data_IF_820511682391
#
_entry.id   IF_820511682391
#
_cell.length_a   1.000
_cell.length_b   1.000
_cell.length_c   1.000
_cell.angle_alpha   90.00
_cell.angle_beta   90.00
_cell.angle_gamma   90.00
#
_symmetry.space_group_name_H-M   'P 1'
#
loop_
_entity.id
_entity.type
_entity.pdbx_description
1 polymer ?
#
# COMPACT_ATOMS: atom_id res chain seq x y z
N UNK A 1 17.51 7.15 4.60
CA UNK A 1 15.54 7.91 4.39
C UNK A 1 15.43 8.77 3.40
N UNK A 2 14.44 8.55 2.73
CA UNK A 2 13.65 9.61 1.91
C UNK A 2 12.78 10.47 2.74
N UNK A 3 13.08 11.82 2.88
CA UNK A 3 12.44 13.19 3.33
C UNK A 3 11.54 13.39 2.00
N UNK A 4 10.26 13.55 3.27
CA UNK A 4 8.38 13.75 2.53
C UNK A 4 8.13 14.75 3.83
N UNK A 5 7.59 15.25 2.78
CA UNK A 5 6.58 16.67 3.61
C UNK A 5 5.26 16.66 3.36
N UNK A 6 4.31 16.83 4.12
CA UNK A 6 2.64 17.34 3.70
C UNK A 6 2.39 18.57 3.72
N UNK A 7 1.63 18.98 2.57
CA UNK A 7 1.06 20.37 2.57
C UNK A 7 -0.10 20.68 3.63
N UNK A 8 0.13 21.88 4.38
CA UNK A 8 -0.29 22.21 5.15
C UNK A 8 -1.75 23.20 4.79
N UNK A 9 -1.77 23.22 3.19
CA UNK A 9 -3.07 24.01 2.45
C UNK A 9 -3.07 23.46 1.49
N UNK A 10 -4.35 24.00 0.31
CA UNK A 10 -3.80 23.73 -1.02
C UNK A 10 -2.81 25.12 -1.31
N UNK A 11 -2.09 24.04 -3.00
CA UNK A 11 -0.98 24.43 -3.36
C UNK A 11 -1.12 24.62 -5.10
N UNK A 12 -0.86 26.12 -5.74
CA UNK A 12 -1.06 26.32 -7.40
C UNK A 12 0.08 26.06 -7.47
N UNK A 13 0.61 24.91 -8.56
CA UNK A 13 1.59 24.62 -9.28
C UNK A 13 1.33 25.81 -10.49
N UNK A 14 2.35 26.26 -11.18
CA UNK A 14 2.29 26.60 -12.70
C UNK A 14 3.79 26.02 -13.23
N UNK A 15 3.21 25.62 -14.23
CA UNK A 15 3.66 24.59 -15.50
C UNK A 15 4.52 23.31 -14.68
N UNK A 16 3.18 22.69 -14.19
CA UNK A 16 3.44 21.34 -13.71
C UNK A 16 3.56 20.16 -14.96
N UNK A 17 3.90 19.05 -14.49
CA UNK A 17 3.35 18.01 -15.57
C UNK A 17 2.59 16.78 -14.36
N UNK A 18 1.76 16.56 -15.20
CA UNK A 18 0.92 15.35 -14.56
C UNK A 18 1.82 13.44 -14.95
N UNK A 19 1.76 12.97 -13.51
CA UNK A 19 1.44 11.51 -14.00
C UNK A 19 1.94 10.89 -15.34
N UNK A 20 0.76 11.04 -16.31
CA UNK A 20 0.34 11.23 -17.78
C UNK A 20 1.27 12.15 -18.16
N UNK A 21 2.07 12.55 -18.09
CA UNK A 21 3.41 13.54 -18.96
C UNK A 21 2.59 14.89 -19.97
N UNK A 22 1.58 15.11 -19.26
CA UNK A 22 0.71 15.77 -19.96
C UNK A 22 1.22 17.58 -19.36
N UNK A 23 1.85 18.19 -19.63
CA UNK A 23 2.27 19.98 -19.13
C UNK A 23 0.71 20.94 -19.10
N UNK A 24 0.72 21.04 -17.49
CA UNK A 24 -0.24 21.75 -16.67
C UNK A 24 -0.10 22.96 -16.68
N UNK A 25 -0.72 23.79 -17.01
CA UNK A 25 -0.28 25.62 -17.15
C UNK A 25 -0.06 26.22 -15.01
N UNK A 26 -1.66 25.64 -14.55
CA UNK A 26 -2.25 25.92 -13.60
C UNK A 26 -2.70 25.14 -13.12
N UNK A 27 -2.37 24.68 -11.82
CA UNK A 27 -3.33 23.35 -11.18
C UNK A 27 -3.39 24.01 -9.61
N UNK A 28 -4.44 23.27 -8.95
CA UNK A 28 -4.31 23.23 -7.19
C UNK A 28 -4.71 22.01 -7.02
N UNK A 29 -3.06 21.75 -6.19
CA UNK A 29 -3.52 20.66 -5.67
C UNK A 29 -4.11 20.48 -3.86
N UNK A 30 -4.81 19.99 -3.53
CA UNK A 30 -5.62 19.99 -1.93
C UNK A 30 -4.51 19.70 -1.13
N UNK A 31 -4.44 20.49 0.03
CA UNK A 31 -4.27 20.53 1.48
C UNK A 31 -4.04 19.35 1.36
N UNK A 32 -2.75 18.29 2.36
CA UNK A 32 -2.73 17.25 2.47
C UNK A 32 -1.90 16.57 1.53
N UNK A 33 -1.27 16.94 0.69
CA UNK A 33 -0.68 16.63 -0.79
C UNK A 33 0.74 15.83 0.32
N UNK A 34 0.86 14.85 -0.61
CA UNK A 34 2.89 14.56 -0.24
C UNK A 34 3.74 15.18 -1.19
N UNK A 35 4.73 15.85 -0.56
CA UNK A 35 5.56 16.74 -1.33
C UNK A 35 7.33 15.59 -1.39
N UNK A 36 7.68 15.06 -2.48
CA UNK A 36 8.93 14.83 -2.36
C UNK A 36 9.91 15.78 -2.79
N UNK A 37 10.94 16.19 -2.57
CA UNK A 37 12.21 17.18 -2.75
C UNK A 37 13.06 16.15 -3.24
N UNK A 38 13.35 16.09 -5.06
CA UNK A 38 14.08 15.37 -5.47
C UNK A 38 15.56 16.16 -5.33
N UNK A 39 15.91 16.99 -4.53
CA UNK A 39 16.98 17.66 -4.08
C UNK A 39 17.75 16.89 -3.11
N UNK A 40 17.69 15.21 -2.83
CA UNK A 40 17.82 15.24 -1.11
C UNK A 40 19.06 13.73 -1.72
N UNK A 41 20.33 13.25 -0.67
CA UNK A 41 21.24 12.42 -0.94
C UNK A 41 20.68 11.15 -1.67
N UNK A 42 19.33 10.37 -1.83
CA UNK A 42 19.02 9.52 -2.82
C UNK A 42 18.15 10.04 -4.03
N UNK A 43 18.36 11.13 -4.49
CA UNK A 43 17.83 11.77 -5.67
C UNK A 43 17.45 10.19 -7.04
N UNK A 44 18.51 9.71 -7.09
CA UNK A 44 19.14 8.73 -7.99
C UNK A 44 17.16 7.91 -8.22
N UNK A 45 17.28 6.93 -6.68
CA UNK A 45 16.38 6.31 -6.51
C UNK A 45 14.70 7.08 -6.21
N UNK A 46 15.11 8.30 -5.93
CA UNK A 46 13.46 9.17 -5.90
C UNK A 46 12.89 9.23 -7.30
N UNK A 47 14.23 9.51 -7.91
CA UNK A 47 13.65 9.97 -9.84
C UNK A 47 13.24 8.38 -10.52
N UNK A 48 14.14 7.34 -9.83
CA UNK A 48 13.32 5.97 -10.84
C UNK A 48 12.00 5.72 -10.03
N UNK A 49 11.97 6.28 -9.00
CA UNK A 49 10.05 5.39 -8.23
C UNK A 49 9.72 5.80 -8.81
N UNK A 50 9.50 7.23 -8.22
CA UNK A 50 8.65 8.26 -8.81
C UNK A 50 8.78 9.02 -10.46
N UNK A 51 9.08 8.13 -11.44
CA UNK A 51 9.50 8.45 -12.65
C UNK A 51 7.96 8.72 -13.09
N UNK A 52 7.93 9.86 -13.68
CA UNK A 52 6.84 10.24 -14.86
C UNK A 52 6.93 10.12 -16.41
N UNK A 53 7.96 9.91 -16.72
CA UNK A 53 8.26 9.90 -18.41
C UNK A 53 9.02 7.95 -18.50
N UNK A 54 8.12 7.29 -18.49
CA UNK A 54 8.71 6.06 -18.37
C UNK A 54 9.02 5.20 -20.18
N UNK A 55 9.10 6.53 -20.53
CA UNK A 55 10.14 5.97 -22.36
C UNK A 55 11.37 5.95 -22.24
N UNK A 56 11.37 4.56 -22.67
CA UNK A 56 12.99 4.71 -23.48
C UNK A 56 13.35 5.13 -24.66
N UNK A 57 14.85 5.99 -24.46
CA UNK A 57 15.46 6.49 -24.78
C UNK A 57 15.50 5.52 -26.34
N UNK A 58 15.58 6.63 -27.33
CA UNK A 58 15.87 6.12 -29.07
C UNK A 58 16.94 4.91 -29.52
N UNK A 59 18.19 5.40 -28.63
CA UNK A 59 19.45 4.97 -28.54
C UNK A 59 19.38 3.23 -28.04
N UNK A 60 18.86 3.37 -26.44
CA UNK A 60 18.40 2.27 -26.07
C UNK A 60 17.60 0.91 -26.63
N UNK A 61 16.61 1.94 -27.08
CA UNK A 61 15.48 1.46 -28.36
C UNK A 61 16.36 0.53 -29.73
N UNK A 62 17.00 1.03 -30.74
CA UNK A 62 17.63 0.77 -31.34
C UNK A 62 18.84 -0.26 -31.00
N UNK A 63 19.76 -0.28 -29.82
CA UNK A 63 20.57 -1.10 -29.64
C UNK A 63 19.65 -2.21 -29.33
N UNK A 64 18.41 -2.53 -28.48
CA UNK A 64 17.37 -3.38 -28.41
C UNK A 64 17.02 -4.33 -29.40
N UNK A 65 16.62 -3.36 -30.36
CA UNK A 65 16.35 -4.26 -31.75
C UNK A 65 17.17 -4.59 -32.57
N UNK A 66 18.82 -4.14 -32.58
CA UNK A 66 19.43 -5.08 -33.16
C UNK A 66 19.95 -6.23 -32.33
N UNK A 67 20.30 -6.27 -31.27
CA UNK A 67 20.05 -7.53 -30.70
C UNK A 67 18.87 -8.64 -30.89
N UNK A 68 17.70 -8.20 -30.59
CA UNK A 68 16.57 -9.10 -31.48
C UNK A 68 16.69 -9.76 -32.95
N UNK A 69 16.98 -8.57 -33.54
CA UNK A 69 17.10 -8.84 -35.54
C UNK A 69 18.69 -9.86 -35.23
N UNK A 70 19.75 -9.77 -34.50
CA UNK A 70 20.59 -11.35 -34.45
C UNK A 70 20.53 -12.35 -33.53
N UNK A 71 18.93 -12.13 -32.83
CA UNK A 71 18.96 -13.40 -32.04
C UNK A 71 19.46 -13.77 -30.50
N UNK A 72 20.38 -12.59 -30.50
CA UNK A 72 20.80 -12.12 -28.65
C UNK A 72 19.77 -12.01 -28.31
N UNK A 73 20.06 -12.67 -26.82
CA UNK A 73 19.22 -12.26 -25.93
C UNK A 73 18.73 -10.68 -25.20
N UNK A 74 17.27 -10.25 -25.13
CA UNK A 74 17.13 -9.04 -24.79
C UNK A 74 17.70 -8.43 -23.80
N UNK A 75 18.31 -7.54 -23.18
CA UNK A 75 18.59 -6.91 -22.18
C UNK A 75 17.47 -5.85 -21.15
N UNK A 76 16.26 -6.36 -22.08
CA UNK A 76 15.09 -5.34 -21.94
C UNK A 76 14.18 -6.18 -20.82
N UNK A 77 14.82 -6.28 -19.01
CA UNK A 77 14.03 -6.75 -17.89
C UNK A 77 12.46 -6.30 -18.60
N UNK A 78 11.52 -7.44 -18.43
CA UNK A 78 10.07 -7.24 -18.51
C UNK A 78 9.69 -5.92 -16.85
N UNK A 79 10.04 -4.84 -16.90
CA UNK A 79 10.21 -4.33 -15.45
C UNK A 79 8.41 -3.13 -15.74
N UNK A 80 7.39 -4.32 -15.34
CA UNK A 80 6.55 -3.43 -15.41
C UNK A 80 5.84 -2.48 -14.55
N UNK A 81 6.54 -2.04 -13.21
CA UNK A 81 6.21 -1.14 -12.21
C UNK A 81 7.00 -0.15 -12.13
N UNK A 82 7.86 0.49 -12.34
CA UNK A 82 9.04 1.38 -12.64
C UNK A 82 8.29 2.49 -12.11
N UNK A 83 7.42 3.32 -12.19
CA UNK A 83 6.79 4.11 -11.67
C UNK A 83 5.63 3.66 -10.44
N UNK A 84 5.64 4.08 -9.31
CA UNK A 84 4.62 3.48 -8.15
C UNK A 84 3.77 4.63 -8.32
N UNK A 85 3.58 5.98 -8.69
CA UNK A 85 2.56 6.38 -8.86
C UNK A 85 1.52 6.17 -10.00
N UNK A 86 2.15 5.46 -10.78
CA UNK A 86 1.50 4.46 -11.85
C UNK A 86 0.63 3.47 -11.31
N UNK A 87 1.58 2.95 -10.68
CA UNK A 87 1.45 1.10 -9.94
C UNK A 87 0.11 1.73 -9.44
N UNK A 88 -0.06 2.19 -8.39
CA UNK A 88 -1.07 2.61 -7.32
C UNK A 88 -1.83 3.72 -7.73
N UNK A 89 -2.26 3.64 -9.22
CA UNK A 89 -2.84 4.84 -9.50
C UNK A 89 -2.95 6.10 -8.76
N UNK A 90 -1.99 6.23 -8.35
CA UNK A 90 -1.80 7.43 -7.44
C UNK A 90 -2.00 9.35 -8.40
N UNK A 91 -2.23 10.04 -8.08
CA UNK A 91 -2.53 11.53 -8.50
C UNK A 91 -1.30 12.03 -8.48
N UNK A 92 -0.47 12.26 -9.33
CA UNK A 92 0.99 12.85 -9.17
C UNK A 92 1.37 13.47 -10.20
N UNK A 93 1.95 15.08 -9.52
CA UNK A 93 2.68 15.84 -10.27
C UNK A 93 4.05 16.13 -9.77
N UNK A 94 4.47 16.28 -11.31
CA UNK A 94 6.16 16.92 -11.27
C UNK A 94 6.25 18.16 -11.21
N UNK A 95 7.00 19.29 -10.91
CA UNK A 95 7.29 20.54 -10.86
C UNK A 95 8.79 21.33 -10.54
N UNK A 96 9.90 21.65 -11.84
CA UNK A 96 10.53 22.83 -11.10
C UNK A 96 10.98 23.50 -10.71
N UNK A 97 10.01 24.14 -10.29
CA UNK A 97 9.76 25.38 -9.01
C UNK A 97 9.05 24.60 -8.52
N UNK A 98 9.93 24.84 -6.89
CA UNK A 98 9.07 24.44 -5.76
C UNK A 98 8.24 26.05 -5.11
N UNK A 99 6.80 25.60 -5.29
CA UNK A 99 6.15 26.82 -4.78
C UNK A 99 6.37 27.46 -3.30
N UNK A 100 6.02 28.50 -2.51
CA UNK A 100 6.66 28.83 -1.47
C UNK A 100 4.97 28.75 -0.30
N UNK A 101 5.66 27.06 -0.12
CA UNK A 101 4.30 26.88 0.61
C UNK A 101 4.63 26.71 2.24
N UNK A 102 3.51 26.33 3.11
CA UNK A 102 3.67 25.55 4.47
C UNK A 102 3.79 24.22 4.28
N UNK A 103 4.97 23.28 4.95
CA UNK A 103 5.03 22.10 4.78
C UNK A 103 5.38 21.38 6.42
N UNK A 104 5.07 20.55 6.33
CA UNK A 104 5.04 19.75 7.79
C UNK A 104 5.92 18.50 7.23
N UNK A 105 7.18 18.49 8.07
CA UNK A 105 7.83 16.38 7.53
C UNK A 105 6.80 15.65 8.25
N UNK A 106 6.60 15.05 7.01
CA UNK A 106 5.79 13.82 7.32
C UNK A 106 6.98 12.47 7.71
N UNK A 107 6.48 12.54 9.31
CA UNK A 107 6.66 11.32 9.61
C UNK A 107 5.75 10.35 9.15
N UNK A 108 6.31 9.41 8.87
CA UNK A 108 4.94 8.15 8.34
C UNK A 108 3.91 8.02 9.68
N UNK A 109 2.51 7.65 8.59
CA UNK A 109 1.53 7.62 9.12
C UNK A 109 1.56 6.34 10.41
N UNK A 110 2.08 6.76 11.73
CA UNK A 110 1.85 5.75 12.18
C UNK A 110 -0.13 5.14 12.08
N UNK A 111 -0.24 4.48 11.65
CA UNK A 111 -1.80 4.10 11.06
C UNK A 111 -1.84 4.18 12.60
N UNK A 112 -3.35 4.50 12.97
CA UNK A 112 -4.19 4.92 13.61
C UNK A 112 -5.08 3.36 14.09
N UNK A 113 -4.15 2.05 13.29
CA UNK A 113 -4.70 1.12 13.59
C UNK A 113 -5.29 0.72 14.92
N UNK A 114 -7.03 -0.11 14.71
CA UNK A 114 -7.32 -0.32 16.55
C UNK A 114 -7.71 -1.90 16.26
N UNK A 115 -7.47 -2.56 17.59
CA UNK A 115 -8.01 -3.42 17.42
C UNK A 115 -10.18 -3.20 18.60
N UNK A 116 -10.74 -3.37 17.48
CA UNK A 116 -11.92 -3.49 17.66
C UNK A 116 -12.81 -4.81 17.94
N UNK A 117 -13.88 -4.29 18.79
CA UNK A 117 -14.57 -5.50 19.08
C UNK A 117 -13.96 -6.53 20.07
N UNK A 118 -13.26 -6.35 21.19
CA UNK A 118 -12.60 -7.26 22.23
C UNK A 118 -12.86 -8.20 22.30
N UNK A 119 -14.72 -8.27 22.68
CA UNK A 119 -15.29 -8.83 23.08
C UNK A 119 -15.47 -10.01 22.10
N UNK A 120 -15.43 -10.06 21.31
CA UNK A 120 -15.94 -11.08 20.49
C UNK A 120 -15.04 -12.55 20.74
N UNK A 121 -16.09 -13.51 20.48
CA UNK A 121 -16.26 -15.04 20.56
C UNK A 121 -15.68 -15.80 19.99
N UNK A 122 -15.24 -15.44 18.40
CA UNK A 122 -15.06 -16.24 17.44
C UNK A 122 -13.40 -16.28 17.42
N UNK A 123 -13.35 -14.95 17.04
CA UNK A 123 -12.00 -14.42 16.10
C UNK A 123 -11.83 -13.02 15.82
N UNK A 124 -10.76 -12.38 15.40
CA UNK A 124 -10.63 -11.47 14.60
C UNK A 124 -10.17 -11.54 13.34
N UNK A 125 -10.60 -10.37 12.60
CA UNK A 125 -10.36 -10.52 10.93
C UNK A 125 -9.57 -9.11 10.27
N UNK A 126 -8.34 -8.98 9.88
CA UNK A 126 -7.82 -7.78 9.25
C UNK A 126 -8.37 -7.76 7.59
N UNK A 127 -8.69 -6.36 7.65
CA UNK A 127 -8.84 -6.72 5.89
C UNK A 127 -7.74 -6.37 4.53
N UNK A 128 -7.77 -7.18 4.14
CA UNK A 128 -6.88 -7.30 2.81
C UNK A 128 -6.38 -7.02 2.47
N UNK A 129 -7.73 -5.84 1.88
CA UNK A 129 -7.39 -4.77 0.96
C UNK A 129 -6.53 -3.63 1.63
N UNK A 130 -6.40 -3.46 2.69
CA UNK A 130 -5.31 -2.48 3.61
C UNK A 130 -3.72 -3.09 3.15
N UNK A 131 -2.95 -1.66 3.22
CA UNK A 131 -1.28 -1.42 2.61
C UNK A 131 -1.04 -2.43 4.07
N UNK A 132 -1.75 -1.99 5.25
CA UNK A 132 -0.22 -2.27 6.24
C UNK A 132 -0.66 -4.18 6.45
N UNK A 133 -1.39 -5.08 5.42
CA UNK A 133 -1.48 -6.60 5.73
C UNK A 133 -0.48 -7.19 5.90
N UNK A 134 0.35 -6.73 5.34
CA UNK A 134 2.01 -7.81 5.05
C UNK A 134 2.42 -7.48 6.12
N UNK A 135 2.74 -5.78 6.91
CA UNK A 135 3.13 -6.06 7.76
C UNK A 135 2.40 -6.25 9.49
N UNK A 136 0.95 -6.59 9.42
CA UNK A 136 0.22 -7.12 10.37
C UNK A 136 0.94 -8.92 9.89
N UNK A 137 1.09 -9.49 9.04
CA UNK A 137 0.64 -10.99 8.86
C UNK A 137 2.34 -11.34 9.29
N UNK A 138 3.41 -10.78 9.25
CA UNK A 138 5.05 -10.35 9.49
C UNK A 138 4.87 -10.60 10.85
N UNK A 139 4.06 -9.96 11.57
CA UNK A 139 4.16 -9.66 13.11
C UNK A 139 3.20 -10.53 13.71
N UNK A 140 2.24 -11.08 13.17
CA UNK A 140 1.42 -12.01 13.89
C UNK A 140 2.51 -13.42 13.72
N UNK A 141 3.53 -14.00 12.64
CA UNK A 141 4.14 -15.36 12.08
C UNK A 141 4.98 -14.93 13.23
N UNK A 142 5.68 -13.69 13.38
CA UNK A 142 6.62 -13.35 14.52
C UNK A 142 6.05 -13.92 16.15
N UNK A 143 5.25 -14.23 15.91
CA UNK A 143 4.72 -14.06 17.58
C UNK A 143 3.96 -15.32 17.84
N UNK A 144 3.98 -16.34 16.66
CA UNK A 144 3.48 -17.83 16.62
C UNK A 144 2.44 -17.77 16.80
N UNK A 145 1.72 -16.75 15.89
CA UNK A 145 0.00 -16.62 15.77
C UNK A 145 -0.42 -17.47 14.90
N UNK A 146 -1.18 -18.30 14.91
CA UNK A 146 -1.66 -19.08 13.80
C UNK A 146 -2.72 -18.16 12.69
N UNK A 147 -2.27 -17.90 11.77
CA UNK A 147 -3.40 -17.12 10.87
C UNK A 147 -4.21 -18.06 9.64
N UNK A 148 -5.19 -17.76 9.21
CA UNK A 148 -5.58 -18.09 8.06
C UNK A 148 -6.25 -16.96 6.70
N UNK A 149 -5.68 -17.29 5.97
CA UNK A 149 -6.54 -16.51 4.74
C UNK A 149 -7.46 -17.02 4.06
N UNK A 150 -8.79 -15.60 3.80
CA UNK A 150 -9.68 -15.72 2.97
C UNK A 150 -9.81 -15.87 1.74
N UNK A 151 -9.81 -16.90 1.24
CA UNK A 151 -9.70 -16.97 -0.31
C UNK A 151 -11.37 -16.33 -1.28
N UNK A 152 -12.21 -15.88 -0.65
CA UNK A 152 -13.40 -15.41 -1.59
C UNK A 152 -13.96 -14.18 0.06
N UNK A 153 -14.95 -13.28 -0.99
CA UNK A 153 -15.22 -11.98 -0.28
C UNK A 153 -16.08 -12.94 1.07
N UNK A 154 -16.12 -12.37 2.23
CA UNK A 154 -16.60 -12.62 3.56
C UNK A 154 -18.08 -11.13 3.64
N UNK A 155 -18.68 -11.39 3.88
CA UNK A 155 -20.00 -9.83 5.09
C UNK A 155 -19.72 -10.76 6.04
N UNK A 156 -19.65 -10.37 6.82
CA UNK A 156 -20.38 -10.74 8.61
C UNK A 156 -20.34 -9.63 9.20
N UNK A 157 -21.50 -9.47 10.46
CA UNK A 157 -21.56 -8.77 11.49
C UNK A 157 -21.62 -7.28 10.53
N UNK A 158 -21.91 -7.09 9.68
CA UNK A 158 -22.14 -6.07 8.72
C UNK A 158 -20.99 -5.44 8.30
N UNK A 159 -20.02 -6.23 8.20
CA UNK A 159 -18.54 -5.95 7.62
C UNK A 159 -18.34 -6.51 6.28
N UNK A 160 -17.34 -6.39 5.29
CA UNK A 160 -17.08 -7.22 4.16
C UNK A 160 -15.64 -7.30 4.00
N UNK A 161 -15.23 -8.28 4.21
CA UNK A 161 -13.67 -9.20 4.03
C UNK A 161 -13.34 -9.40 2.69
N UNK A 162 -12.64 -8.47 1.45
CA UNK A 162 -12.29 -9.32 0.40
C UNK A 162 -11.51 -10.40 0.71
N UNK A 163 -11.23 -10.85 -0.67
CA UNK A 163 -9.91 -12.06 -0.78
C UNK A 163 -8.52 -11.33 -0.15
N UNK A 164 -7.73 -12.16 0.41
CA UNK A 164 -6.55 -12.20 1.09
C UNK A 164 -6.50 -11.32 2.51
N UNK A 165 -7.99 -11.24 3.16
CA UNK A 165 -8.46 -10.81 4.56
C UNK A 165 -7.73 -11.73 5.25
N UNK A 166 -7.13 -11.63 6.38
CA UNK A 166 -6.74 -12.61 7.20
C UNK A 166 -7.57 -12.61 8.80
N UNK A 167 -7.77 -14.00 8.74
CA UNK A 167 -8.33 -14.59 9.94
C UNK A 167 -7.88 -15.25 10.94
N UNK A 168 -7.93 -14.80 12.43
CA UNK A 168 -6.99 -15.26 13.57
C UNK A 168 -8.07 -16.16 14.02
N UNK A 169 -8.29 -17.11 14.60
CA UNK A 169 -9.60 -17.90 15.57
C UNK A 169 -8.58 -17.91 16.60
N UNK A 170 -9.87 -17.88 18.04
CA UNK A 170 -9.33 -18.25 19.34
C UNK A 170 -9.53 -19.19 19.65
N UNK A 171 -10.23 -20.49 18.73
CA UNK A 171 -9.91 -21.64 18.67
C UNK A 171 -7.87 -22.37 18.83
N UNK A 172 -7.87 -21.46 17.79
CA UNK A 172 -6.49 -21.81 17.40
C UNK A 172 -5.10 -21.59 18.31
N UNK A 173 -5.38 -20.33 18.55
CA UNK A 173 -4.65 -19.40 19.56
C UNK A 173 -5.62 -19.38 20.83
N UNK A 174 -5.30 -20.02 21.94
CA UNK A 174 -5.80 -20.50 23.08
C UNK A 174 -5.45 -19.08 24.16
N UNK A 175 -4.06 -18.99 24.21
CA UNK A 175 -3.10 -18.06 24.52
C UNK A 175 -3.49 -16.84 23.63
N UNK A 176 -4.10 -16.12 23.00
CA UNK A 176 -3.85 -15.31 22.35
C UNK A 176 -4.09 -14.01 23.24
N UNK A 177 -2.78 -13.22 23.68
CA UNK A 177 -3.03 -11.83 23.88
C UNK A 177 -3.26 -10.47 23.62
N UNK A 178 -4.57 -9.48 23.78
CA UNK A 178 -4.96 -8.68 23.36
C UNK A 178 -3.90 -7.40 23.13
N UNK A 179 -2.90 -7.70 23.82
CA UNK A 179 -2.25 -5.96 23.70
C UNK A 179 -1.33 -6.92 22.22
N UNK A 180 -0.68 -8.13 22.17
CA UNK A 180 -0.04 -8.14 20.87
C UNK A 180 -0.82 -7.57 19.78
N UNK A 181 -2.11 -7.93 19.73
CA UNK A 181 -3.03 -7.44 18.74
C UNK A 181 -3.28 -5.80 18.42
N UNK A 182 -3.17 -5.18 19.81
CA UNK A 182 -3.87 -3.78 19.92
C UNK A 182 -1.52 -3.00 19.06
N UNK A 183 -0.41 -4.12 19.30
CA UNK A 183 0.28 -3.75 18.95
C UNK A 183 0.48 -4.08 17.74
N UNK A 184 0.10 -4.99 17.18
CA UNK A 184 -0.01 -4.86 15.62
C UNK A 184 -0.46 -4.06 14.78
N UNK A 185 -2.11 -3.98 15.21
CA UNK A 185 -3.04 -2.95 14.82
C UNK A 185 -2.13 -1.16 14.39
N UNK A 186 -1.44 -0.96 15.63
CA UNK A 186 -0.70 0.32 15.86
C UNK A 186 0.16 0.20 15.14
N UNK A 187 1.52 -1.00 14.73
CA UNK A 187 2.18 -1.04 14.08
C UNK A 187 1.99 -1.17 12.69
N UNK A 188 1.09 -1.89 11.78
CA UNK A 188 0.83 -1.80 10.54
C UNK A 188 -0.44 -0.86 10.19
N UNK A 189 -1.32 -0.06 11.22
CA UNK A 189 -1.98 1.28 11.00
C UNK A 189 -2.94 0.52 10.35
N UNK A 190 -3.88 -0.72 10.47
CA UNK A 190 -4.66 -1.22 10.06
C UNK A 190 -5.75 -1.86 10.93
N UNK A 191 -7.07 -1.60 11.28
CA UNK A 191 -7.71 -2.16 12.42
C UNK A 191 -8.29 -3.38 12.25
N UNK A 192 -8.15 -4.28 13.63
CA UNK A 192 -8.55 -5.56 13.32
C UNK A 192 -10.03 -5.89 14.42
N UNK A 193 -10.55 -6.41 13.20
CA UNK A 193 -11.86 -6.13 14.14
C UNK A 193 -12.23 -7.87 14.58
N UNK A 194 -12.53 -8.01 16.19
CA UNK A 194 -13.59 -9.34 16.46
C UNK A 194 -14.79 -9.38 16.11
N UNK A 195 -14.80 -10.56 15.96
CA UNK A 195 -15.99 -11.11 15.52
C UNK A 195 -16.48 -12.26 16.35
N UNK A 196 -17.50 -12.42 16.07
CA UNK A 196 -19.01 -13.17 17.52
C UNK A 196 -18.95 -14.42 17.04
N UNK A 197 -19.05 -14.70 15.59
CA UNK A 197 -19.34 -15.82 14.91
C UNK A 197 -18.72 -16.19 13.53
N UNK A 198 -18.63 -17.69 13.61
CA UNK A 198 -18.26 -18.16 11.94
C UNK A 198 -18.85 -18.02 10.94
N UNK A 199 -20.12 -17.54 11.04
CA UNK A 199 -21.43 -17.75 9.82
C UNK A 199 -21.44 -16.48 9.47
N UNK A 200 -21.44 -16.95 8.56
CA UNK A 200 -21.25 -15.51 7.46
C UNK A 200 -22.60 -15.14 6.52
N UNK A 201 -23.13 -14.23 6.46
CA UNK A 201 -24.30 -13.35 5.66
C UNK A 201 -24.32 -13.61 4.48
N UNK A 202 -23.05 -13.16 3.76
CA UNK A 202 -22.82 -13.63 2.54
C UNK A 202 -21.37 -14.56 2.73
N UNK A 203 -21.57 -15.01 1.57
CA UNK A 203 -19.86 -15.66 1.27
C UNK A 203 -19.63 -16.92 1.75
N UNK A 204 -18.20 -17.91 2.22
CA UNK A 204 -18.29 -18.79 2.56
C UNK A 204 -18.03 -18.32 4.43
N UNK A 205 -18.89 -19.37 5.29
CA UNK A 205 -18.54 -19.33 6.68
C UNK A 205 -16.99 -19.45 6.82
N UNK A 206 -16.49 -18.74 7.88
CA UNK A 206 -15.01 -18.68 8.63
C UNK A 206 -14.39 -20.09 8.92
N UNK A 207 -15.62 -21.19 9.23
CA UNK A 207 -15.09 -22.45 9.55
C UNK A 207 -14.88 -23.49 8.21
N UNK A 208 -15.22 -22.51 6.88
CA UNK A 208 -15.25 -23.42 5.67
C UNK A 208 -14.01 -23.60 5.10
N UNK A 209 -14.12 -24.67 3.73
CA UNK A 209 -13.03 -25.22 3.26
C UNK A 209 -12.12 -23.76 2.49
N UNK A 210 -12.88 -22.48 2.32
CA UNK A 210 -11.88 -21.18 1.86
C UNK A 210 -11.50 -20.49 2.56
N UNK A 211 -11.01 -21.41 4.25
CA UNK A 211 -10.17 -20.38 5.01
C UNK A 211 -8.76 -21.45 5.08
N UNK A 212 -7.86 -21.07 4.76
CA UNK A 212 -6.22 -21.63 4.73
C UNK A 212 -5.95 -21.48 5.90
N UNK A 213 -5.34 -22.10 6.46
CA UNK A 213 -3.62 -22.12 7.84
C UNK A 213 -2.77 -21.17 6.64
N UNK A 214 -2.02 -20.53 6.84
CA UNK A 214 -1.01 -19.44 6.29
C UNK A 214 0.31 -20.16 6.90
#
# INVERSE_FOLDING_TARGET
TIEVHLTAKDVRLSAAKSHENKKLKNIIVEGGALVVKVNQPLKALIQNILQFDIRLDTKSMEKERQKLLKNESSTLYDVTAWSLPLAFGLEGYYTTTLPRISMNPYSKLSGSGQLLNTDADYGFVLDGAEDGIYIAISRLMDKDIQIYAIEETVQIEGNSFPPGSILIRKQSNPDLDHDILRSVAAESGINIVGIGTALAENGPDLGGSKINLL
#
